data_IF_389263413801
#
_entry.id   IF_389263413801
#
_cell.length_a   1.000
_cell.length_b   1.000
_cell.length_c   1.000
_cell.angle_alpha   90.00
_cell.angle_beta   90.00
_cell.angle_gamma   90.00
#
_symmetry.space_group_name_H-M   'P 1'
#
loop_
_entity.id
_entity.type
_entity.pdbx_description
1 polymer ?
#
# COMPACT_ATOMS: atom_id res chain seq x y z
N UNK A 1 11.79 17.74 21.47
CA UNK A 1 11.25 17.74 20.42
C UNK A 1 12.13 16.73 19.71
N UNK A 2 11.50 15.57 18.94
CA UNK A 2 11.94 14.76 17.87
C UNK A 2 11.42 13.12 17.98
N UNK A 3 10.15 13.05 17.60
CA UNK A 3 9.75 12.59 16.56
C UNK A 3 9.08 12.92 15.62
N UNK A 4 10.34 12.62 14.73
CA UNK A 4 10.44 12.65 13.12
C UNK A 4 9.43 14.14 12.59
N UNK A 5 9.93 15.46 12.44
CA UNK A 5 9.24 16.61 11.86
C UNK A 5 8.34 15.59 10.94
N UNK A 6 6.97 16.00 11.10
CA UNK A 6 5.71 15.38 10.33
C UNK A 6 6.16 14.10 9.68
N UNK A 7 6.58 13.52 10.08
CA UNK A 7 6.52 11.68 9.56
C UNK A 7 7.21 10.52 10.58
N UNK A 8 6.29 9.97 11.00
CA UNK A 8 6.76 9.21 12.00
C UNK A 8 6.83 8.09 10.96
N UNK A 9 7.67 6.75 10.91
CA UNK A 9 7.71 5.60 10.33
C UNK A 9 7.88 4.44 11.37
N UNK A 10 6.87 3.13 11.56
CA UNK A 10 7.22 2.43 12.30
C UNK A 10 7.47 1.30 11.84
N UNK A 11 8.29 -0.20 11.92
CA UNK A 11 8.70 -1.54 11.45
C UNK A 11 8.08 -2.14 12.46
N UNK A 12 7.15 -3.46 12.20
CA UNK A 12 6.60 -3.94 13.19
C UNK A 12 7.42 -5.55 12.90
N UNK A 13 7.46 -5.92 13.81
CA UNK A 13 7.88 -7.75 14.16
C UNK A 13 7.02 -8.07 14.82
N UNK A 14 7.09 -9.55 15.44
CA UNK A 14 6.20 -10.52 15.80
C UNK A 14 7.29 -11.29 16.33
N UNK A 15 7.33 -11.67 18.08
CA UNK A 15 8.23 -12.36 18.67
C UNK A 15 7.00 -13.42 19.18
N UNK A 16 7.53 -14.71 19.58
CA UNK A 16 7.06 -15.65 20.39
C UNK A 16 7.36 -15.87 21.54
N UNK A 17 6.54 -15.42 22.32
CA UNK A 17 7.38 -15.18 24.26
C UNK A 17 6.17 -15.63 25.20
N UNK A 18 6.25 -16.00 26.42
CA UNK A 18 5.56 -15.81 26.98
C UNK A 18 5.93 -15.07 28.40
N UNK A 19 7.13 -14.16 27.98
CA UNK A 19 7.45 -12.72 28.82
C UNK A 19 5.91 -11.77 29.24
N UNK A 20 6.26 -11.23 29.86
CA UNK A 20 4.63 -10.31 30.62
C UNK A 20 4.94 -9.02 29.91
N UNK A 21 4.20 -7.70 29.30
CA UNK A 21 4.90 -6.51 29.22
C UNK A 21 5.74 -5.70 30.68
N UNK A 22 4.78 -6.48 31.99
CA UNK A 22 5.65 -6.04 32.93
C UNK A 22 6.93 -6.58 33.29
N UNK A 23 6.85 -7.90 32.99
CA UNK A 23 8.39 -8.46 33.03
C UNK A 23 9.65 -7.83 32.22
N UNK A 24 8.95 -7.40 30.96
CA UNK A 24 10.10 -6.64 30.03
C UNK A 24 10.46 -5.64 30.41
N UNK A 25 9.50 -4.77 31.18
CA UNK A 25 9.58 -3.07 31.43
C UNK A 25 10.71 -3.01 32.54
N UNK A 26 10.52 -4.96 33.56
CA UNK A 26 11.77 -4.68 34.71
C UNK A 26 13.06 -5.02 33.84
N UNK A 27 13.27 -5.96 32.74
CA UNK A 27 14.12 -6.08 32.40
C UNK A 27 14.79 -4.73 31.42
N UNK A 28 14.35 -3.91 30.67
CA UNK A 28 14.67 -2.73 30.57
C UNK A 28 14.84 -1.84 31.16
N UNK A 29 14.26 -1.64 32.35
CA UNK A 29 14.91 -0.89 33.55
C UNK A 29 16.50 -1.02 34.42
N UNK A 30 16.10 -2.35 34.26
CA UNK A 30 17.85 -3.18 34.80
C UNK A 30 18.89 -2.94 33.34
N UNK A 31 18.30 -2.27 32.00
CA UNK A 31 19.33 -2.55 30.87
C UNK A 31 19.72 -1.00 30.53
N UNK A 32 19.46 -0.38 32.16
CA UNK A 32 19.46 1.83 31.61
C UNK A 32 21.14 1.73 30.96
N UNK A 33 20.86 2.77 29.58
CA UNK A 33 21.93 2.82 28.95
C UNK A 33 22.64 3.57 30.17
N UNK A 34 24.27 4.02 29.84
CA UNK A 34 25.36 4.10 30.15
C UNK A 34 26.67 4.53 29.94
N UNK A 35 26.46 6.31 30.07
CA UNK A 35 27.57 7.26 29.24
C UNK A 35 29.19 6.61 29.61
N UNK A 36 29.60 6.43 30.84
CA UNK A 36 30.21 6.08 31.06
C UNK A 36 31.22 5.46 30.65
N UNK A 37 30.76 4.21 30.14
CA UNK A 37 30.56 3.04 29.17
C UNK A 37 30.44 3.59 27.47
N UNK A 38 29.59 4.26 27.03
CA UNK A 38 28.83 4.45 26.05
C UNK A 38 28.23 2.82 26.06
N UNK A 39 27.97 2.10 26.89
CA UNK A 39 26.87 0.90 26.79
C UNK A 39 25.65 1.49 26.26
N UNK A 40 24.89 1.07 25.50
CA UNK A 40 23.30 0.87 24.74
C UNK A 40 22.56 0.51 25.87
N UNK A 41 20.93 0.66 26.06
CA UNK A 41 20.55 0.29 26.97
C UNK A 41 18.78 1.04 26.71
N UNK A 42 18.03 0.82 27.72
CA UNK A 42 16.89 1.43 27.69
C UNK A 42 16.42 2.67 28.59
N UNK A 43 15.61 3.32 27.97
CA UNK A 43 14.30 4.12 28.82
C UNK A 43 13.26 4.43 28.70
N UNK A 44 12.47 5.47 28.90
CA UNK A 44 11.05 5.66 28.95
C UNK A 44 11.23 6.70 27.53
N UNK A 45 10.21 6.30 26.68
CA UNK A 45 9.69 6.92 25.21
C UNK A 45 9.18 8.45 25.49
N UNK A 46 8.33 8.35 26.82
CA UNK A 46 7.08 9.35 27.31
C UNK A 46 7.95 10.90 27.19
N UNK A 47 9.38 10.76 28.13
CA UNK A 47 9.59 12.23 27.93
C UNK A 47 9.78 12.85 26.90
N UNK A 48 9.23 13.85 26.73
CA UNK A 48 9.15 14.82 25.47
C UNK A 48 10.34 16.29 25.79
N UNK A 49 11.38 16.01 26.29
CA UNK A 49 12.23 16.94 26.41
C UNK A 49 13.69 16.62 26.49
N UNK A 50 13.87 15.63 25.36
CA UNK A 50 15.21 14.98 25.61
C UNK A 50 16.47 15.76 24.49
N UNK A 51 18.00 15.60 24.77
CA UNK A 51 18.74 16.13 24.11
C UNK A 51 19.22 14.67 23.16
N UNK A 52 18.35 14.61 22.49
CA UNK A 52 18.60 12.97 21.05
C UNK A 52 19.55 14.76 20.30
N UNK A 53 20.57 13.92 19.82
CA UNK A 53 21.47 14.02 19.07
C UNK A 53 22.64 15.26 19.21
N UNK A 54 22.77 15.36 20.70
CA UNK A 54 23.53 16.51 20.98
C UNK A 54 24.87 15.33 21.07
N UNK A 55 25.74 16.00 21.64
CA UNK A 55 27.14 15.04 22.03
C UNK A 55 27.12 15.32 23.33
N UNK A 56 27.96 14.08 23.73
CA UNK A 56 28.43 13.92 25.50
C UNK A 56 27.16 14.68 26.24
N UNK A 57 25.59 14.27 25.52
CA UNK A 57 24.61 14.40 26.07
C UNK A 57 24.10 12.99 27.00
N UNK A 58 23.35 13.06 28.21
CA UNK A 58 23.02 11.61 29.30
C UNK A 58 21.36 11.49 28.91
N UNK A 59 21.27 10.26 28.14
CA UNK A 59 20.03 10.51 28.36
C UNK A 59 18.90 9.90 29.30
N UNK A 60 17.55 10.87 29.00
CA UNK A 60 16.52 10.53 30.20
C UNK A 60 16.02 9.36 30.05
N UNK A 61 16.56 8.69 31.94
CA UNK A 61 16.17 8.01 32.37
C UNK A 61 14.83 8.13 33.01
N UNK A 62 13.48 7.91 33.01
CA UNK A 62 12.45 7.87 33.51
C UNK A 62 12.12 6.07 33.76
N UNK A 63 10.77 6.49 34.58
CA UNK A 63 10.25 5.33 34.78
C UNK A 63 9.65 4.71 33.55
N UNK A 64 9.92 3.09 33.46
CA UNK A 64 9.52 2.43 32.35
C UNK A 64 8.18 2.28 33.13
N UNK A 65 7.13 1.99 32.41
CA UNK A 65 5.86 1.97 32.89
C UNK A 65 5.04 1.44 31.73
N UNK A 66 3.78 0.00 31.98
CA UNK A 66 3.04 0.03 30.96
C UNK A 66 1.92 0.99 30.94
N UNK A 67 1.29 1.68 29.65
CA UNK A 67 0.58 1.92 29.55
C UNK A 67 -0.88 1.69 29.02
N UNK A 68 -1.73 2.04 29.81
CA UNK A 68 -3.07 1.84 29.28
C UNK A 68 -3.73 2.63 27.67
N UNK A 69 -3.40 2.45 26.73
CA UNK A 69 -3.62 2.98 25.72
C UNK A 69 -5.43 2.71 25.05
N UNK A 70 -6.26 2.87 26.16
CA UNK A 70 -7.95 2.63 26.24
C UNK A 70 -8.31 1.35 26.73
N UNK A 71 -9.61 0.71 26.69
CA UNK A 71 -9.87 0.08 27.42
C UNK A 71 -9.55 -1.43 27.14
N UNK A 72 -8.94 -1.44 25.55
CA UNK A 72 -8.56 -3.06 25.39
C UNK A 72 -6.74 -2.57 25.22
N UNK A 73 -6.19 -1.41 24.91
CA UNK A 73 -4.41 -2.06 24.90
C UNK A 73 -3.55 -1.32 25.65
N UNK A 74 -2.94 -2.58 25.94
CA UNK A 74 -1.71 -2.27 27.00
C UNK A 74 -0.50 -2.12 25.89
N UNK A 75 0.71 -1.19 25.63
CA UNK A 75 1.58 -1.23 25.46
C UNK A 75 2.59 -0.59 26.20
N UNK A 76 4.13 -1.02 26.33
CA UNK A 76 5.47 -0.58 26.63
C UNK A 76 5.79 -0.13 25.69
N UNK A 77 5.80 1.25 26.31
CA UNK A 77 6.48 2.70 25.06
C UNK A 77 8.28 2.58 25.38
N UNK A 78 9.08 1.86 25.06
CA UNK A 78 10.37 2.54 25.38
C UNK A 78 11.28 3.14 24.20
N UNK A 79 12.40 3.72 24.81
CA UNK A 79 13.51 4.52 24.16
C UNK A 79 14.71 3.21 24.16
N UNK A 80 15.51 3.21 23.15
CA UNK A 80 16.88 2.63 23.23
C UNK A 80 17.53 3.66 23.14
N UNK A 81 18.70 3.47 23.59
CA UNK A 81 19.53 4.70 23.49
C UNK A 81 21.40 4.10 22.76
N UNK A 82 21.69 4.70 22.46
CA UNK A 82 23.39 4.54 22.11
C UNK A 82 23.87 5.66 21.61
N UNK A 83 25.48 5.36 22.13
CA UNK A 83 26.71 6.94 21.43
C UNK A 83 26.88 6.02 19.76
N UNK A 84 26.66 7.01 19.40
CA UNK A 84 27.91 6.83 17.80
C UNK A 84 29.02 8.20 17.74
N UNK A 85 29.89 7.36 18.05
CA UNK A 85 31.18 8.17 17.34
C UNK A 85 31.50 9.19 16.69
N UNK A 86 32.15 10.09 16.48
CA UNK A 86 32.22 10.88 15.56
C UNK A 86 33.68 11.35 15.31
N UNK A 87 34.34 10.96 14.66
CA UNK A 87 35.86 11.48 14.27
C UNK A 87 36.02 12.93 13.77
N UNK A 88 34.64 13.05 13.09
CA UNK A 88 35.33 14.86 12.22
C UNK A 88 34.57 15.41 13.67
N UNK A 89 34.05 15.26 14.52
CA UNK A 89 34.10 16.26 15.83
C UNK A 89 34.82 15.81 16.80
N UNK A 90 35.44 14.89 16.79
CA UNK A 90 36.70 14.44 17.85
C UNK A 90 38.14 15.47 17.35
N UNK A 91 38.05 15.03 15.85
CA UNK A 91 39.39 16.37 14.91
C UNK A 91 38.96 17.68 15.31
N UNK A 92 37.74 18.47 14.72
CA UNK A 92 37.80 19.46 14.52
C UNK A 92 38.04 20.07 16.80
N UNK A 93 37.52 19.21 17.56
CA UNK A 93 37.46 19.78 19.05
C UNK A 93 39.18 19.51 19.20
N UNK A 94 40.04 18.44 18.82
CA UNK A 94 41.14 18.35 19.34
C UNK A 94 41.01 17.09 20.63
N UNK A 95 39.55 16.24 20.85
CA UNK A 95 39.38 15.63 21.92
C UNK A 95 40.08 14.24 21.80
N UNK A 96 40.15 13.81 22.65
CA UNK A 96 40.75 11.99 22.93
C UNK A 96 39.09 11.34 22.25
N UNK A 97 39.90 10.29 21.69
CA UNK A 97 38.65 9.28 20.95
C UNK A 97 37.84 8.33 21.79
N UNK A 98 37.99 8.55 23.04
CA UNK A 98 37.26 8.30 24.66
C UNK A 98 36.02 9.17 24.88
N UNK A 99 36.96 10.72 25.01
CA UNK A 99 36.23 12.11 25.30
C UNK A 99 35.18 11.99 25.20
N UNK A 100 33.35 11.83 25.96
CA UNK A 100 32.35 11.88 25.86
C UNK A 100 31.27 12.82 24.75
N UNK A 101 32.45 13.81 24.75
CA UNK A 101 32.34 15.07 23.76
C UNK A 101 32.49 14.35 22.22
N UNK A 102 32.73 13.26 21.98
CA UNK A 102 33.04 13.15 20.79
C UNK A 102 31.98 11.83 20.23
N UNK A 103 31.21 11.62 21.48
CA UNK A 103 30.19 11.28 21.00
C UNK A 103 28.67 11.27 21.06
N UNK A 104 27.78 11.01 19.73
CA UNK A 104 26.50 11.46 19.80
C UNK A 104 25.31 10.61 20.19
N UNK A 105 24.58 11.01 21.53
CA UNK A 105 23.61 10.53 21.69
C UNK A 105 22.67 10.39 20.28
N UNK A 106 22.39 8.81 20.80
CA UNK A 106 21.15 8.05 19.46
C UNK A 106 20.05 7.82 20.26
N UNK A 107 18.86 7.64 19.50
CA UNK A 107 17.35 6.95 20.32
C UNK A 107 16.58 6.46 19.26
N UNK A 108 15.91 5.36 19.46
CA UNK A 108 14.80 5.23 18.53
C UNK A 108 13.65 4.80 19.66
N UNK A 109 12.44 4.78 19.41
CA UNK A 109 11.49 4.85 19.94
C UNK A 109 10.63 3.10 19.34
N UNK A 110 10.69 2.08 21.00
CA UNK A 110 9.92 0.97 20.61
C UNK A 110 8.84 0.49 21.17
N UNK A 111 7.54 0.34 20.86
CA UNK A 111 6.80 -0.09 21.17
C UNK A 111 6.41 -1.14 21.47
N UNK A 112 6.24 -2.03 22.81
CA UNK A 112 5.51 -3.41 22.76
C UNK A 112 4.37 -3.26 23.23
N UNK A 113 3.45 -4.57 22.53
CA UNK A 113 2.18 -5.07 22.80
C UNK A 113 1.82 -6.35 22.79
N UNK A 114 0.98 -6.83 23.36
CA UNK A 114 0.88 -8.32 23.00
C UNK A 114 -0.16 -7.89 21.71
N UNK A 115 0.48 -9.48 21.45
CA UNK A 115 -0.40 -9.74 19.68
C UNK A 115 -1.49 -9.87 19.83
N UNK A 116 -2.72 -10.39 18.92
CA UNK A 116 -3.70 -10.87 18.83
C UNK A 116 -3.66 -12.67 18.85
N UNK A 117 -2.39 -13.02 18.31
CA UNK A 117 -2.38 -14.21 18.85
C UNK A 117 -1.96 -14.14 20.07
N UNK A 118 -1.93 -15.81 20.59
CA UNK A 118 -1.90 -15.62 21.87
C UNK A 118 -0.24 -16.49 22.69
N UNK A 119 0.19 -15.67 23.06
CA UNK A 119 1.67 -15.93 23.16
C UNK A 119 2.70 -15.48 22.35
N UNK A 120 2.13 -14.31 21.84
CA UNK A 120 2.93 -13.69 21.02
C UNK A 120 2.66 -11.99 21.28
N UNK A 121 3.77 -11.32 21.08
CA UNK A 121 4.14 -9.61 21.08
C UNK A 121 4.45 -9.48 19.92
N UNK A 122 3.78 -8.14 19.59
CA UNK A 122 4.06 -6.86 18.79
C UNK A 122 4.93 -6.08 19.11
N UNK A 123 6.25 -5.91 18.33
CA UNK A 123 6.92 -5.29 18.25
C UNK A 123 7.08 -3.76 17.26
N UNK A 124 7.40 -2.57 17.80
CA UNK A 124 7.11 -1.74 16.53
C UNK A 124 8.01 -0.82 16.88
N UNK A 125 9.35 -1.02 16.09
CA UNK A 125 10.60 0.40 16.17
C UNK A 125 10.30 1.32 14.92
N UNK A 126 10.24 2.62 15.97
CA UNK A 126 10.41 3.95 15.42
C UNK A 126 11.13 4.56 14.79
N UNK A 127 12.12 4.05 12.83
CA UNK A 127 13.16 4.77 12.68
C UNK A 127 12.60 4.81 11.43
N UNK A 128 13.21 5.93 10.87
CA UNK A 128 13.34 6.05 9.24
C UNK A 128 14.45 5.17 8.60
N UNK A 129 15.22 4.51 9.20
CA UNK A 129 16.54 4.30 9.06
C UNK A 129 16.91 2.71 8.96
N UNK A 130 16.63 1.90 7.75
CA UNK A 130 16.68 0.39 7.72
C UNK A 130 17.92 0.25 8.76
N UNK A 131 19.14 0.54 7.88
CA UNK A 131 20.44 0.06 8.61
C UNK A 131 20.51 -0.15 10.48
N UNK A 132 20.08 0.93 11.04
CA UNK A 132 19.65 1.41 12.25
C UNK A 132 19.06 0.35 12.87
N UNK A 133 17.81 -0.13 12.01
CA UNK A 133 16.90 -0.94 12.57
C UNK A 133 17.49 -2.80 12.53
N UNK A 134 17.94 -2.96 11.63
CA UNK A 134 18.50 -4.23 11.43
C UNK A 134 19.66 -4.59 12.55
N UNK A 135 21.22 -3.23 12.37
CA UNK A 135 22.41 -3.21 12.96
C UNK A 135 22.25 -3.39 14.69
N UNK A 136 21.02 -2.35 14.98
CA UNK A 136 21.04 -1.84 16.06
C UNK A 136 19.54 -2.17 16.87
N UNK A 137 18.58 -1.86 16.94
CA UNK A 137 17.59 -2.07 17.58
C UNK A 137 17.32 -3.25 17.58
N UNK A 138 17.00 -4.23 16.09
CA UNK A 138 16.60 -5.37 16.22
C UNK A 138 17.23 -6.70 17.36
N UNK A 139 18.95 -6.01 17.03
CA UNK A 139 19.48 -7.33 18.47
C UNK A 139 19.37 -6.19 20.09
N UNK A 140 19.03 -5.62 19.78
CA UNK A 140 18.70 -5.03 21.25
C UNK A 140 17.63 -5.42 22.07
N UNK A 141 16.02 -5.54 20.99
CA UNK A 141 15.11 -5.85 21.20
C UNK A 141 15.37 -7.45 21.87
N UNK A 142 16.08 -7.94 20.83
CA UNK A 142 15.82 -9.53 20.75
C UNK A 142 17.08 -9.71 21.98
N UNK A 143 17.63 -9.06 22.57
CA UNK A 143 18.82 -9.52 23.65
C UNK A 143 17.54 -9.19 25.22
N UNK A 144 17.23 -7.90 24.98
CA UNK A 144 15.78 -7.42 25.83
C UNK A 144 14.78 -8.52 26.31
N UNK A 145 14.20 -8.80 24.97
CA UNK A 145 13.24 -10.07 25.41
C UNK A 145 14.08 -11.48 26.12
N UNK A 146 14.78 -11.68 25.45
CA UNK A 146 15.89 -13.04 25.59
C UNK A 146 16.19 -13.11 27.07
N UNK A 147 16.75 -11.77 27.59
CA UNK A 147 16.58 -11.73 28.90
C UNK A 147 16.09 -12.35 30.07
N UNK A 148 14.74 -11.77 29.82
CA UNK A 148 13.01 -12.10 30.73
C UNK A 148 12.68 -13.74 29.49
N UNK A 149 12.89 -13.62 28.82
CA UNK A 149 12.52 -15.53 28.59
C UNK A 149 13.47 -15.89 27.51
N UNK A 150 14.37 -16.73 27.71
CA UNK A 150 14.99 -17.17 26.82
C UNK A 150 15.00 -18.38 25.45
N UNK A 151 13.27 -18.38 25.52
CA UNK A 151 12.79 -19.30 24.79
C UNK A 151 12.25 -18.23 23.58
N UNK A 152 12.64 -16.99 23.91
CA UNK A 152 11.65 -15.79 22.94
C UNK A 152 12.42 -16.29 21.38
N UNK A 153 11.31 -16.19 20.78
CA UNK A 153 11.86 -16.22 19.01
C UNK A 153 11.23 -14.89 18.24
N UNK A 154 12.14 -14.89 17.78
CA UNK A 154 11.55 -13.66 16.28
C UNK A 154 10.82 -14.29 15.22
N UNK A 155 10.06 -13.96 15.08
CA UNK A 155 9.19 -14.85 13.46
C UNK A 155 9.18 -13.71 12.50
N UNK A 156 10.39 -14.70 11.63
CA UNK A 156 10.94 -13.47 10.42
C UNK A 156 9.82 -13.45 9.31
N UNK A 157 9.14 -12.19 8.85
CA UNK A 157 8.64 -11.78 8.35
C UNK A 157 7.20 -11.80 8.16
N UNK A 158 7.10 -11.96 9.94
CA UNK A 158 5.74 -11.98 10.30
C UNK A 158 5.36 -10.76 10.98
N UNK A 159 4.09 -10.20 11.17
CA UNK A 159 3.68 -8.98 11.26
C UNK A 159 1.66 -8.81 11.89
N UNK A 160 1.46 -8.15 13.07
CA UNK A 160 -0.07 -8.20 12.91
C UNK A 160 -0.30 -6.97 11.84
N UNK A 161 0.55 -6.11 11.06
CA UNK A 161 0.09 -5.18 10.16
C UNK A 161 0.21 -5.98 9.47
N UNK A 162 0.63 -7.14 8.72
CA UNK A 162 0.77 -7.57 7.60
C UNK A 162 -0.41 -7.82 6.70
N UNK A 163 -0.21 -7.14 5.79
CA UNK A 163 -1.41 -7.36 4.10
C UNK A 163 -1.15 -8.28 3.33
N UNK A 164 -1.36 -9.73 3.50
CA UNK A 164 -1.01 -11.37 3.42
C UNK A 164 -1.58 -11.27 2.04
N UNK A 165 -2.63 -10.74 1.25
CA UNK A 165 -3.09 -10.69 0.25
C UNK A 165 -3.45 -9.29 -0.72
N UNK A 166 -2.94 -9.43 -1.66
CA UNK A 166 -2.63 -8.36 -2.72
C UNK A 166 -3.70 -8.08 -3.09
N UNK A 167 -5.36 -8.33 -2.88
CA UNK A 167 -6.13 -7.84 -3.42
C UNK A 167 -6.65 -7.20 -1.94
N UNK A 168 -6.28 -6.97 -1.02
CA UNK A 168 -6.47 -6.44 -0.10
C UNK A 168 -6.79 -4.64 -0.02
N UNK A 169 -5.69 -4.26 -1.11
CA UNK A 169 -5.66 -2.81 -1.83
C UNK A 169 -6.73 -2.28 -2.59
N UNK A 170 -7.26 -3.46 -3.59
CA UNK A 170 -8.18 -3.40 -4.60
C UNK A 170 -9.73 -3.08 -3.92
N UNK A 171 -9.87 -4.38 -3.11
CA UNK A 171 -10.74 -4.08 -1.55
C UNK A 171 -11.13 -2.91 -1.20
N UNK A 172 -10.06 -2.12 -0.58
CA UNK A 172 -9.81 -0.94 -0.08
C UNK A 172 -10.48 0.18 -0.96
N UNK A 173 -9.88 0.19 -2.46
CA UNK A 173 -10.34 1.01 -3.62
C UNK A 173 -12.28 1.57 -3.53
N UNK A 174 -12.35 -0.20 -3.40
CA UNK A 174 -13.75 -0.50 -3.60
C UNK A 174 -14.98 0.15 -2.39
N UNK A 175 -13.99 0.06 -1.26
CA UNK A 175 -14.77 -0.08 0.12
C UNK A 175 -15.10 2.12 -0.04
N UNK A 176 -14.15 2.56 -0.41
CA UNK A 176 -13.94 3.60 -0.73
C UNK A 176 -15.05 4.30 -1.59
N UNK A 177 -14.75 3.45 -2.85
CA UNK A 177 -15.62 3.79 -3.82
C UNK A 177 -17.35 3.73 -2.99
N UNK A 178 -17.84 2.77 -2.10
CA UNK A 178 -18.89 2.92 -2.12
C UNK A 178 -19.63 3.49 -0.59
N UNK A 179 -18.17 4.70 -0.18
CA UNK A 179 -18.50 5.07 1.09
C UNK A 179 -19.29 4.28 2.17
N UNK A 180 -18.38 2.99 2.03
CA UNK A 180 -18.68 1.93 3.35
C UNK A 180 -17.95 1.92 4.42
N UNK A 181 -18.11 1.89 5.45
CA UNK A 181 -17.28 2.19 6.73
C UNK A 181 -16.63 1.45 6.87
N UNK A 182 -15.88 1.13 7.24
CA UNK A 182 -14.25 0.00 8.08
C UNK A 182 -14.84 -0.80 8.63
N UNK A 183 -15.01 -0.25 10.09
CA UNK A 183 -16.12 -0.50 11.05
C UNK A 183 -16.88 0.62 11.97
N UNK A 184 -17.73 0.32 12.95
CA UNK A 184 -18.68 1.42 13.52
C UNK A 184 -18.43 2.71 13.98
N UNK A 185 -17.00 3.55 14.09
CA UNK A 185 -16.35 4.56 14.09
C UNK A 185 -15.64 4.81 13.23
N UNK A 186 -15.28 4.06 12.37
CA UNK A 186 -13.94 4.23 11.47
C UNK A 186 -14.59 4.12 9.86
N UNK A 187 -14.32 5.39 9.25
CA UNK A 187 -14.38 5.52 8.05
C UNK A 187 -13.14 6.04 6.67
N UNK A 188 -13.40 5.06 5.91
CA UNK A 188 -12.28 5.91 5.01
C UNK A 188 -12.96 6.85 4.12
N UNK A 189 -11.82 7.91 4.21
CA UNK A 189 -12.06 9.55 3.95
C UNK A 189 -11.59 9.26 2.40
N UNK A 190 -10.35 9.77 2.22
CA UNK A 190 -9.43 9.32 1.13
C UNK A 190 -8.70 8.32 1.13
N UNK A 191 -8.33 8.06 -0.25
CA UNK A 191 -7.21 7.33 -0.44
C UNK A 191 -6.34 8.11 -1.92
N UNK A 192 -5.07 8.44 -0.89
CA UNK A 192 -4.48 10.16 -1.77
C UNK A 192 -3.23 9.13 -3.00
N UNK A 193 -2.84 8.30 -2.53
CA UNK A 193 -1.77 7.66 -2.89
C UNK A 193 -2.07 5.85 -3.37
N UNK A 194 -1.78 5.38 -4.81
CA UNK A 194 -2.00 3.66 -4.07
C UNK A 194 -0.92 3.69 -5.38
N UNK A 195 -0.05 2.70 -5.23
CA UNK A 195 1.40 1.86 -6.27
C UNK A 195 0.82 1.16 -6.82
N UNK A 196 1.17 0.93 -8.32
CA UNK A 196 0.62 -0.05 -9.00
C UNK A 196 1.26 -0.92 -9.74
N UNK A 197 1.40 -2.03 -10.14
CA UNK A 197 2.15 -3.04 -10.63
C UNK A 197 1.52 -3.53 -12.20
N UNK A 198 1.85 -3.45 -13.36
CA UNK A 198 1.17 -4.31 -14.85
C UNK A 198 1.38 -5.52 -14.71
N UNK A 199 0.77 -5.86 -15.39
CA UNK A 199 1.20 -7.91 -15.73
C UNK A 199 2.76 -7.68 -16.26
N UNK A 200 3.34 -6.52 -16.83
CA UNK A 200 4.56 -6.40 -17.22
C UNK A 200 5.80 -5.96 -15.81
N UNK A 201 5.03 -6.16 -14.74
CA UNK A 201 5.69 -5.09 -13.48
C UNK A 201 6.59 -4.09 -13.84
N UNK A 202 5.85 -2.85 -14.66
CA UNK A 202 5.78 -1.43 -14.52
C UNK A 202 5.06 -1.06 -13.68
N UNK A 203 5.95 -0.38 -12.86
CA UNK A 203 5.25 0.34 -11.63
C UNK A 203 4.91 2.22 -12.26
N UNK A 204 3.55 1.84 -11.86
CA UNK A 204 3.23 3.36 -12.00
C UNK A 204 2.70 3.93 -10.07
N UNK A 205 2.65 5.05 -10.28
CA UNK A 205 2.41 5.97 -8.97
C UNK A 205 0.97 6.67 -9.19
N UNK A 206 0.01 6.25 -8.37
CA UNK A 206 -1.36 7.47 -8.84
C UNK A 206 -1.32 8.06 -7.39
N UNK A 207 -0.73 9.27 -7.71
CA UNK A 207 -0.97 10.55 -6.93
C UNK A 207 -2.21 11.51 -7.26
N UNK A 208 -2.68 12.24 -6.20
CA UNK A 208 -3.29 13.37 -6.30
C UNK A 208 -4.65 12.62 -5.94
N UNK A 209 -5.70 11.61 -5.24
CA UNK A 209 -7.08 11.84 -4.69
C UNK A 209 -6.85 10.02 -5.95
N UNK A 210 -7.13 8.88 -5.48
CA UNK A 210 -7.13 7.88 -5.96
C UNK A 210 -8.64 7.49 -5.80
N UNK A 211 -9.48 7.94 -7.22
CA UNK A 211 -11.00 7.50 -6.69
C UNK A 211 -11.12 6.58 -8.17
N UNK A 212 -12.69 6.39 -8.38
CA UNK A 212 -12.92 5.67 -9.46
C UNK A 212 -13.39 6.59 -10.43
N UNK A 213 -13.30 7.74 -10.42
CA UNK A 213 -13.85 8.74 -11.10
C UNK A 213 -12.66 9.61 -12.25
N UNK A 214 -11.77 9.00 -12.15
CA UNK A 214 -10.18 9.11 -12.88
C UNK A 214 -10.14 7.90 -13.75
N UNK A 215 -10.33 8.19 -15.16
CA UNK A 215 -10.09 7.56 -16.17
C UNK A 215 -8.68 6.57 -16.01
N UNK A 216 -7.62 7.04 -15.61
CA UNK A 216 -6.10 6.42 -15.15
C UNK A 216 -6.29 5.28 -14.21
N UNK A 217 -7.06 5.16 -13.18
CA UNK A 217 -7.70 4.41 -11.91
C UNK A 217 -8.82 3.25 -12.86
N UNK A 218 -9.45 3.73 -13.73
CA UNK A 218 -10.27 2.35 -13.96
C UNK A 218 -9.46 1.85 -15.32
N UNK A 219 -8.91 2.28 -15.83
CA UNK A 219 -7.95 1.62 -16.61
C UNK A 219 -7.12 0.54 -15.91
N UNK A 220 -6.76 1.11 -15.01
CA UNK A 220 -5.55 0.05 -14.18
C UNK A 220 -6.20 -0.94 -13.52
N UNK A 221 -7.88 -0.91 -13.12
CA UNK A 221 -8.64 -1.79 -12.17
C UNK A 221 -8.77 -2.70 -14.03
N UNK A 222 -8.77 -2.19 -14.55
CA UNK A 222 -9.94 -3.25 -15.86
C UNK A 222 -9.33 -4.01 -15.87
N UNK A 223 -7.59 -3.60 -16.40
CA UNK A 223 -6.68 -4.93 -16.79
C UNK A 223 -6.23 -5.60 -16.12
N UNK A 224 -6.39 -6.63 -16.35
CA UNK A 224 -5.89 -8.34 -15.64
C UNK A 224 -4.76 -8.40 -15.21
N UNK A 225 -4.59 -8.48 -14.10
CA UNK A 225 -3.10 -8.78 -13.57
C UNK A 225 -2.20 -7.40 -12.77
N UNK A 226 -3.33 -6.57 -12.88
CA UNK A 226 -2.81 -5.36 -12.45
C UNK A 226 -2.85 -5.35 -10.12
N UNK A 227 -1.68 -5.33 -10.12
CA UNK A 227 -1.35 -5.71 -8.30
C UNK A 227 -1.35 -3.86 -7.89
N UNK A 228 -2.20 -3.65 -6.69
CA UNK A 228 -2.21 -2.74 -6.08
C UNK A 228 -1.66 -2.72 -4.67
N UNK A 229 -0.80 -1.21 -4.18
CA UNK A 229 -0.25 -1.27 -2.61
C UNK A 229 1.06 -0.66 -3.06
N UNK A 230 1.73 -0.60 -2.19
CA UNK A 230 1.55 0.56 -0.57
C UNK A 230 0.37 1.53 -1.13
N UNK A 231 0.16 2.12 -0.41
CA UNK A 231 -1.25 2.99 0.14
C UNK A 231 -0.91 4.35 1.10
N UNK A 232 -0.96 4.96 0.41
CA UNK A 232 -1.57 6.50 1.37
C UNK A 232 -2.64 6.80 1.50
N UNK A 233 -3.72 6.75 2.70
CA UNK A 233 -5.02 6.84 2.99
C UNK A 233 -5.18 7.66 4.37
N UNK A 234 -6.73 8.24 4.03
CA UNK A 234 -6.91 8.91 4.99
C UNK A 234 -7.66 8.22 5.78
N UNK A 235 -8.02 7.74 6.91
CA UNK A 235 -8.97 6.98 8.18
C UNK A 235 -9.54 8.55 8.69
N UNK A 236 -10.83 8.46 8.75
CA UNK A 236 -11.75 9.13 9.92
C UNK A 236 -11.88 8.75 11.04
N UNK A 237 -12.35 8.77 11.96
CA UNK A 237 -12.56 8.03 13.48
C UNK A 237 -13.91 9.54 13.62
N UNK A 238 -15.35 8.67 13.59
CA UNK A 238 -16.41 9.69 14.03
C UNK A 238 -16.75 9.97 15.03
N UNK A 239 -16.46 9.30 15.92
CA UNK A 239 -16.56 8.61 17.71
C UNK A 239 -15.81 10.88 17.86
N UNK A 240 -14.52 10.58 17.38
CA UNK A 240 -13.51 11.86 18.52
C UNK A 240 -13.27 12.54 17.13
N UNK A 241 -14.02 12.49 16.04
CA UNK A 241 -13.56 13.74 15.17
C UNK A 241 -12.05 13.51 14.59
N UNK A 242 -11.44 12.93 15.29
CA UNK A 242 -9.85 12.46 14.36
C UNK A 242 -10.23 12.41 12.90
N UNK A 243 -8.55 12.52 12.27
CA UNK A 243 -8.10 12.20 10.72
C UNK A 243 -6.98 11.68 11.18
N UNK A 244 -6.50 10.83 10.54
CA UNK A 244 -5.48 9.86 10.17
C UNK A 244 -4.93 9.40 8.85
N UNK A 245 -3.71 10.34 8.59
CA UNK A 245 -3.17 10.16 7.46
C UNK A 245 -1.99 9.65 7.33
N UNK A 246 -2.01 8.34 7.28
CA UNK A 246 -1.17 7.04 6.96
C UNK A 246 -0.44 6.19 5.95
N UNK A 247 0.34 5.68 5.53
CA UNK A 247 0.86 5.00 4.89
C UNK A 247 1.06 3.29 4.82
N UNK A 248 0.08 2.79 4.63
CA UNK A 248 0.17 1.32 5.00
C UNK A 248 1.02 0.54 3.59
N UNK A 249 2.50 -0.43 3.99
CA UNK A 249 2.65 -1.26 2.83
C UNK A 249 2.25 -2.66 3.54
N UNK A 250 2.86 -3.24 2.21
CA UNK A 250 1.98 -4.85 2.23
C UNK A 250 2.97 -5.79 3.44
N UNK A 251 4.37 -5.15 3.81
CA UNK A 251 5.24 -5.94 4.44
C UNK A 251 4.94 -5.23 6.67
N UNK A 252 4.01 -4.82 6.32
CA UNK A 252 2.99 -3.87 7.66
C UNK A 252 3.69 -2.92 8.03
N UNK A 253 4.82 -2.24 6.96
CA UNK A 253 5.27 -1.27 7.62
C UNK A 253 4.56 0.21 7.58
N UNK A 254 4.31 1.26 8.47
CA UNK A 254 3.40 2.00 8.45
C UNK A 254 4.04 3.42 8.84
N UNK A 255 3.50 4.34 7.69
CA UNK A 255 4.38 5.98 8.38
C UNK A 255 2.75 6.63 8.41
N UNK A 256 2.91 7.37 9.02
CA UNK A 256 2.23 8.65 9.56
C UNK A 256 2.49 9.89 9.28
N UNK A 257 2.05 10.72 8.76
CA UNK A 257 2.21 12.19 8.57
C UNK A 257 1.65 13.10 10.04
N UNK A 258 2.00 13.05 10.26
CA UNK A 258 1.96 14.18 11.89
C UNK A 258 1.48 15.24 11.88
N UNK A 259 1.97 15.94 10.35
CA UNK A 259 1.73 17.25 10.23
C UNK A 259 -0.17 17.15 9.65
N UNK A 260 -0.22 16.04 9.33
CA UNK A 260 -1.90 15.94 8.38
C UNK A 260 -2.65 15.09 8.50
N UNK A 261 -2.21 14.52 10.01
CA UNK A 261 -3.00 13.70 11.42
C UNK A 261 -4.01 15.34 11.93
N UNK A 262 -5.21 14.98 12.22
CA UNK A 262 -6.08 16.14 13.04
C UNK A 262 -6.23 15.03 14.05
N UNK A 263 -5.94 15.37 15.54
CA UNK A 263 -6.72 14.85 16.75
C UNK A 263 -7.44 15.90 17.61
N UNK A 264 -8.96 15.96 18.12
CA UNK A 264 -8.94 16.96 19.05
C UNK A 264 -7.98 17.44 19.84
N UNK A 265 -8.59 18.80 20.13
CA UNK A 265 -7.61 19.69 21.08
C UNK A 265 -7.06 19.62 22.35
N UNK A 266 -7.72 18.44 23.17
CA UNK A 266 -6.95 17.67 24.25
C UNK A 266 -5.15 16.68 24.10
N UNK A 267 -4.78 17.36 23.17
CA UNK A 267 -3.71 16.20 23.20
C UNK A 267 -2.99 17.52 22.73
N UNK A 268 -1.27 17.77 23.79
CA UNK A 268 -0.25 18.31 23.36
C UNK A 268 0.41 18.16 22.07
N UNK A 269 0.54 18.88 21.38
CA UNK A 269 1.15 18.72 20.20
C UNK A 269 2.81 17.91 20.29
N UNK A 270 3.17 17.91 20.99
CA UNK A 270 4.18 16.78 21.48
C UNK A 270 3.94 15.40 21.29
N UNK A 271 2.69 15.44 22.44
CA UNK A 271 2.15 13.47 21.86
C UNK A 271 1.19 13.00 20.92
N UNK A 272 0.90 13.83 20.05
CA UNK A 272 0.00 13.73 19.11
C UNK A 272 0.78 12.27 18.22
N UNK A 273 1.68 12.77 18.11
CA UNK A 273 2.79 11.40 17.19
C UNK A 273 2.29 10.40 17.75
N UNK A 274 2.83 10.01 19.16
CA UNK A 274 2.21 8.92 19.83
C UNK A 274 1.04 8.44 19.81
N UNK A 275 0.45 9.34 20.19
CA UNK A 275 -1.08 8.80 20.46
C UNK A 275 -2.25 8.42 19.12
N UNK A 276 -1.55 8.92 17.74
CA UNK A 276 -2.02 8.70 16.18
C UNK A 276 -1.10 7.08 15.91
N UNK A 277 0.21 7.13 16.15
CA UNK A 277 0.61 6.02 16.21
C UNK A 277 -0.40 4.63 17.33
N UNK A 278 -0.75 5.12 18.37
CA UNK A 278 -1.43 4.09 19.15
C UNK A 278 -2.79 3.66 18.43
N UNK A 279 -3.80 5.49 18.28
CA UNK A 279 -4.74 4.71 17.07
C UNK A 279 -4.99 4.21 16.07
N UNK A 280 -3.72 4.42 15.09
CA UNK A 280 -3.32 3.98 13.37
C UNK A 280 -3.11 2.54 13.79
N UNK A 281 -1.69 1.95 14.85
CA UNK A 281 -0.95 0.54 14.96
C UNK A 281 -2.39 -0.12 15.23
N UNK A 282 -3.05 0.15 16.56
CA UNK A 282 -3.21 -0.96 17.15
C UNK A 282 -5.26 -1.29 16.93
N UNK A 283 -5.11 -0.07 16.31
CA UNK A 283 -7.10 -0.09 16.34
C UNK A 283 -7.32 0.27 15.21
N UNK A 284 -6.86 1.34 14.14
CA UNK A 284 -7.44 1.50 12.86
C UNK A 284 -6.86 0.31 11.74
N UNK A 285 -5.84 -0.05 11.57
CA UNK A 285 -5.11 -1.02 10.88
C UNK A 285 -6.07 -2.14 11.16
N UNK A 286 -5.97 -2.54 11.90
CA UNK A 286 -6.71 -4.23 12.89
C UNK A 286 -8.03 -4.19 12.53
N UNK A 287 -8.46 -2.82 12.48
CA UNK A 287 -9.97 -2.81 11.99
C UNK A 287 -10.36 -3.03 10.55
N UNK A 288 -9.12 -2.47 9.88
CA UNK A 288 -9.27 -2.51 8.43
C UNK A 288 -8.90 -4.24 8.13
N UNK A 289 -7.61 -4.63 8.39
CA UNK A 289 -7.84 -5.89 8.05
C UNK A 289 -8.63 -6.66 8.41
N UNK A 290 -9.42 -6.78 9.58
CA UNK A 290 -10.60 -7.64 9.86
C UNK A 290 -11.52 -7.30 9.12
N UNK A 291 -12.28 -5.91 8.68
CA UNK A 291 -13.19 -5.47 8.08
C UNK A 291 -13.08 -6.37 6.53
N UNK A 292 -11.86 -6.49 6.24
CA UNK A 292 -11.64 -7.23 4.92
C UNK A 292 -11.91 -8.54 5.15
N UNK A 293 -11.08 -9.44 5.69
CA UNK A 293 -11.22 -10.71 6.18
C UNK A 293 -12.55 -10.86 6.48
N UNK A 294 -13.36 -10.11 6.33
CA UNK A 294 -14.72 -10.59 7.37
C UNK A 294 -15.63 -10.53 5.87
N UNK A 295 -15.18 -9.91 4.78
CA UNK A 295 -15.92 -9.57 3.60
C UNK A 295 -16.13 -10.86 2.78
N UNK A 296 -16.55 -11.22 3.07
CA UNK A 296 -16.79 -13.05 1.96
C UNK A 296 -17.48 -12.46 0.58
N UNK A 297 -18.38 -11.44 0.26
CA UNK A 297 -18.46 -11.09 -0.74
C UNK A 297 -17.91 -10.48 -1.61
N UNK A 298 -16.09 -10.50 -1.42
CA UNK A 298 -15.14 -9.91 -1.98
C UNK A 298 -14.65 -10.94 -2.93
N UNK A 299 -14.15 -11.89 -2.44
CA UNK A 299 -13.79 -13.35 -3.01
C UNK A 299 -14.15 -13.88 -3.93
N UNK A 300 -16.18 -13.91 -3.24
CA UNK A 300 -16.93 -14.61 -4.41
C UNK A 300 -17.13 -13.87 -5.54
N UNK A 301 -17.66 -12.80 -5.34
CA UNK A 301 -18.56 -12.18 -6.49
C UNK A 301 -18.06 -10.71 -6.84
N UNK A 302 -17.61 -9.63 -5.67
CA UNK A 302 -16.93 -8.30 -5.68
C UNK A 302 -15.98 -7.78 -6.23
N UNK A 303 -14.90 -8.89 -6.16
CA UNK A 303 -13.61 -8.66 -6.99
C UNK A 303 -14.36 -8.10 -8.50
N UNK A 304 -14.85 -9.16 -9.39
CA UNK A 304 -15.13 -9.35 -10.63
C UNK A 304 -16.30 -8.42 -10.61
N UNK A 305 -17.23 -8.12 -9.86
CA UNK A 305 -18.48 -7.14 -9.94
C UNK A 305 -17.50 -5.37 -10.57
N UNK A 306 -16.58 -5.47 -9.56
CA UNK A 306 -15.59 -4.47 -9.23
C UNK A 306 -15.07 -3.93 -10.08
N UNK A 307 -14.20 -4.98 -11.16
CA UNK A 307 -13.81 -4.54 -12.60
C UNK A 307 -14.59 -4.81 -13.36
N UNK A 308 -16.04 -5.15 -13.49
CA UNK A 308 -16.78 -4.99 -14.29
C UNK A 308 -17.42 -3.65 -14.17
N UNK A 309 -17.53 -3.45 -13.24
CA UNK A 309 -18.22 -2.16 -12.89
C UNK A 309 -17.18 -0.87 -13.91
N UNK A 310 -15.67 -0.89 -13.45
CA UNK A 310 -14.69 -0.12 -13.88
C UNK A 310 -14.18 -0.09 -15.70
N UNK A 311 -14.71 -1.41 -16.35
CA UNK A 311 -15.26 -1.35 -17.60
C UNK A 311 -16.50 -0.63 -18.12
N UNK A 312 -17.31 -0.72 -17.77
CA UNK A 312 -18.42 -0.52 -17.73
C UNK A 312 -18.30 1.37 -18.20
N UNK A 313 -17.37 2.01 -16.53
CA UNK A 313 -17.11 3.51 -16.31
C UNK A 313 -16.41 3.68 -17.96
N UNK A 314 -15.10 3.22 -18.12
CA UNK A 314 -13.95 3.36 -19.32
C UNK A 314 -15.22 3.04 -20.73
N UNK A 315 -16.26 2.36 -20.43
CA UNK A 315 -17.15 2.17 -22.25
C UNK A 315 -17.72 3.68 -22.74
N UNK A 316 -17.75 4.71 -21.69
CA UNK A 316 -18.12 6.10 -21.65
C UNK A 316 -19.28 5.82 -22.37
N UNK A 317 -20.34 6.96 -23.21
CA UNK A 317 -21.61 6.70 -23.71
C UNK A 317 -21.80 5.96 -25.09
N UNK A 318 -22.14 4.64 -24.85
CA UNK A 318 -21.44 3.94 -26.19
C UNK A 318 -21.51 4.24 -27.54
N UNK A 319 -20.96 4.78 -28.17
CA UNK A 319 -20.52 4.88 -29.72
C UNK A 319 -21.18 3.36 -30.13
N UNK A 320 -22.40 3.12 -30.67
CA UNK A 320 -22.62 1.67 -31.11
C UNK A 320 -22.47 2.06 -33.09
N UNK A 321 -21.80 1.19 -32.94
CA UNK A 321 -21.15 1.21 -34.74
C UNK A 321 -22.15 0.00 -35.04
N UNK A 322 -22.79 0.47 -36.10
CA UNK A 322 -24.01 -0.52 -36.89
C UNK A 322 -23.48 -1.11 -37.80
N UNK A 323 -22.91 -2.22 -38.29
CA UNK A 323 -22.70 -2.96 -39.05
C UNK A 323 -23.47 -4.02 -39.90
N UNK A 324 -23.65 -3.82 -40.81
CA UNK A 324 -24.82 -5.07 -41.32
C UNK A 324 -23.76 -6.63 -42.00
N UNK A 325 -24.31 -7.09 -41.40
CA UNK A 325 -23.44 -8.58 -41.39
C UNK A 325 -24.41 -9.44 -42.65
N UNK A 326 -23.67 -9.91 -43.48
CA UNK A 326 -24.26 -10.89 -45.13
C UNK A 326 -24.48 -12.41 -44.03
N UNK A 327 -23.46 -12.48 -43.13
CA UNK A 327 -23.61 -13.55 -42.84
C UNK A 327 -23.38 -12.95 -41.05
N UNK A 328 -24.69 -13.55 -40.07
CA UNK A 328 -23.93 -12.93 -38.71
C UNK A 328 -23.61 -14.03 -37.52
N UNK A 329 -23.34 -15.02 -38.53
CA UNK A 329 -22.52 -16.36 -37.36
C UNK A 329 -21.05 -15.91 -37.56
N UNK A 330 -20.86 -15.99 -38.90
CA UNK A 330 -19.47 -16.05 -39.55
C UNK A 330 -18.62 -14.50 -39.34
N UNK A 331 -19.81 -13.49 -39.30
CA UNK A 331 -18.93 -12.02 -38.70
C UNK A 331 -18.84 -12.19 -37.20
N UNK A 332 -19.98 -12.90 -36.30
CA UNK A 332 -19.58 -13.38 -35.18
C UNK A 332 -18.08 -13.65 -34.63
N UNK A 333 -18.09 -14.87 -35.23
CA UNK A 333 -16.53 -15.49 -35.16
C UNK A 333 -15.45 -14.35 -34.97
N UNK A 334 -15.79 -13.87 -36.42
CA UNK A 334 -14.32 -12.92 -36.86
C UNK A 334 -14.29 -12.19 -36.11
N UNK A 335 -15.11 -11.20 -35.33
CA UNK A 335 -14.96 -10.20 -34.07
C UNK A 335 -14.70 -10.59 -33.00
N UNK A 336 -15.45 -11.63 -32.34
CA UNK A 336 -15.13 -12.58 -31.19
C UNK A 336 -13.52 -12.89 -31.35
N UNK A 337 -13.33 -13.99 -32.22
CA UNK A 337 -12.39 -15.18 -31.96
C UNK A 337 -10.97 -14.66 -32.68
N UNK A 338 -11.02 -13.27 -33.67
CA UNK A 338 -9.69 -12.91 -34.49
C UNK A 338 -9.75 -12.15 -34.17
N UNK A 339 -10.60 -10.55 -33.42
CA UNK A 339 -10.22 -9.53 -33.03
C UNK A 339 -10.59 -9.54 -31.49
N UNK A 340 -10.89 -10.33 -30.98
CA UNK A 340 -11.39 -10.69 -29.27
C UNK A 340 -12.18 -9.64 -29.07
N UNK A 341 -13.49 -9.38 -29.35
CA UNK A 341 -14.30 -8.78 -28.84
C UNK A 341 -15.28 -9.72 -28.08
N UNK A 342 -15.76 -9.03 -27.04
CA UNK A 342 -16.53 -9.76 -26.21
C UNK A 342 -18.50 -9.99 -26.53
N UNK A 343 -18.40 -11.04 -26.95
CA UNK A 343 -20.02 -11.47 -26.67
C UNK A 343 -21.05 -11.12 -25.91
N UNK A 344 -21.65 -10.03 -26.38
CA UNK A 344 -23.16 -9.59 -25.33
C UNK A 344 -24.19 -9.43 -25.74
N UNK A 345 -25.30 -10.12 -25.41
CA UNK A 345 -26.64 -9.93 -25.84
C UNK A 345 -26.79 -10.04 -27.71
N UNK A 346 -27.26 -9.00 -28.18
CA UNK A 346 -27.37 -8.55 -29.50
C UNK A 346 -26.71 -7.80 -30.48
N UNK A 347 -25.34 -7.83 -29.70
CA UNK A 347 -24.05 -7.21 -30.39
C UNK A 347 -22.98 -8.05 -30.10
N UNK A 348 -21.96 -7.02 -29.98
CA UNK A 348 -20.47 -7.76 -30.03
C UNK A 348 -19.84 -6.22 -29.13
N UNK A 349 -19.36 -6.32 -28.06
CA UNK A 349 -18.76 -5.18 -27.21
C UNK A 349 -17.70 -4.65 -27.71
N UNK A 350 -17.11 -3.44 -27.93
CA UNK A 350 -15.57 -2.89 -27.38
C UNK A 350 -15.17 -2.24 -25.95
N UNK A 351 -13.94 -2.36 -25.65
CA UNK A 351 -13.62 -1.44 -24.56
C UNK A 351 -14.20 -0.25 -24.36
N UNK A 352 -14.24 0.49 -25.06
CA UNK A 352 -14.90 1.96 -25.49
C UNK A 352 -16.47 1.83 -26.57
N UNK A 353 -17.12 0.82 -27.00
CA UNK A 353 -17.76 1.01 -27.61
C UNK A 353 -18.74 -0.44 -27.96
N UNK A 354 -19.79 -0.42 -28.82
CA UNK A 354 -20.21 -1.72 -29.03
C UNK A 354 -20.50 -1.84 -30.84
N UNK A 355 -20.22 -2.67 -31.00
CA UNK A 355 -20.26 -3.43 -32.68
C UNK A 355 -21.61 -3.64 -32.79
N UNK A 356 -22.94 -3.37 -33.41
CA UNK A 356 -23.84 -4.50 -33.29
C UNK A 356 -24.06 -4.71 -34.74
N UNK A 357 -24.21 -5.65 -34.86
CA UNK A 357 -24.37 -6.40 -36.41
C UNK A 357 -25.95 -6.39 -36.26
N UNK A 358 -26.07 -6.04 -37.58
CA UNK A 358 -27.34 -6.08 -37.91
C UNK A 358 -28.00 -7.37 -39.53
N UNK A 359 -28.52 -8.17 -39.23
CA UNK A 359 -28.58 -9.19 -40.71
C UNK A 359 -29.46 -8.49 -41.42
N UNK A 360 -29.03 -7.93 -42.29
CA UNK A 360 -29.60 -6.91 -43.69
C UNK A 360 -28.66 -6.81 -44.83
N UNK A 361 -28.71 -7.71 -45.50
CA UNK A 361 -27.77 -7.82 -46.79
C UNK A 361 -28.40 -7.00 -47.71
N UNK A 362 -29.25 -6.00 -47.83
CA UNK A 362 -30.35 -5.63 -48.90
C UNK A 362 -29.49 -4.03 -49.33
N UNK A 363 -29.07 -3.58 -48.17
CA UNK A 363 -28.51 -2.11 -48.35
C UNK A 363 -27.32 -1.26 -47.68
N UNK A 364 -25.64 -2.48 -47.43
CA UNK A 364 -24.79 -1.81 -46.97
C UNK A 364 -23.51 -1.64 -48.39
N UNK A 365 -23.35 -0.33 -48.69
CA UNK A 365 -22.26 -0.23 -49.06
C UNK A 365 -20.94 -0.55 -47.86
N UNK A 366 -19.92 -1.01 -48.70
CA UNK A 366 -18.54 -1.29 -47.69
C UNK A 366 -17.92 -0.05 -46.60
N UNK A 367 -18.38 -0.06 -45.36
CA UNK A 367 -17.88 0.58 -44.70
C UNK A 367 -16.75 0.65 -44.52
N UNK A 368 -15.88 1.25 -44.25
CA UNK A 368 -14.60 1.65 -43.23
C UNK A 368 -14.33 2.42 -42.17
N UNK A 369 -13.57 1.52 -41.13
CA UNK A 369 -13.63 2.40 -39.89
C UNK A 369 -12.12 1.67 -39.24
N UNK A 370 -11.80 3.10 -37.90
CA UNK A 370 -10.24 2.35 -37.81
C UNK A 370 -10.65 2.21 -35.94
N UNK A 371 -9.97 1.24 -35.90
CA UNK A 371 -9.88 0.72 -34.44
C UNK A 371 -8.09 0.75 -33.94
N UNK A 372 -8.01 1.83 -32.59
CA UNK A 372 -7.34 1.81 -32.26
C UNK A 372 -6.84 0.46 -31.17
N UNK A 373 -5.37 0.06 -30.99
CA UNK A 373 -5.77 -0.91 -30.17
C UNK A 373 -4.14 -1.83 -29.42
N UNK A 374 -4.16 -1.64 -27.94
CA UNK A 374 -2.99 -1.48 -27.28
C UNK A 374 -2.02 -2.79 -27.93
N UNK A 375 -2.87 -4.22 -28.48
CA UNK A 375 -2.54 -5.41 -28.70
C UNK A 375 -2.73 -6.05 -30.24
N UNK A 376 -2.74 -4.75 -31.34
CA UNK A 376 -2.60 -4.91 -32.68
C UNK A 376 -1.46 -5.87 -33.62
N UNK A 377 -0.18 -5.74 -32.66
CA UNK A 377 0.13 -6.97 -33.11
C UNK A 377 -0.20 -8.58 -32.74
N UNK A 378 -0.86 -8.68 -31.72
CA UNK A 378 -1.26 -10.29 -31.61
C UNK A 378 -2.38 -10.90 -32.03
N UNK A 379 -3.48 -9.72 -32.55
CA UNK A 379 -4.21 -9.39 -33.58
C UNK A 379 -3.59 -9.42 -34.66
N UNK A 380 -2.76 -9.42 -35.60
CA UNK A 380 -2.45 -9.29 -36.64
C UNK A 380 -1.78 -10.92 -36.78
N UNK A 381 -1.20 -11.03 -35.96
CA UNK A 381 -0.61 -12.74 -35.85
C UNK A 381 -1.56 -13.76 -36.02
N UNK A 382 -2.84 -13.70 -35.18
CA UNK A 382 -4.04 -14.19 -35.07
C UNK A 382 -4.67 -14.11 -36.54
N UNK A 383 -5.17 -13.39 -37.14
CA UNK A 383 -5.42 -12.87 -38.63
C UNK A 383 -4.79 -13.67 -39.49
N UNK A 384 -3.26 -13.49 -39.07
CA UNK A 384 -2.60 -14.40 -40.32
C UNK A 384 -2.73 -16.01 -39.84
N UNK A 385 -2.41 -16.54 -39.05
CA UNK A 385 -2.56 -17.78 -38.27
C UNK A 385 -3.77 -18.38 -39.05
N UNK A 386 -5.13 -17.58 -39.15
CA UNK A 386 -6.49 -17.75 -39.35
C UNK A 386 -6.66 -18.04 -41.20
N UNK A 387 -5.36 -17.56 -42.09
CA UNK A 387 -5.60 -17.52 -43.04
C UNK A 387 -6.68 -16.22 -43.83
N UNK A 388 -6.60 -14.86 -42.63
CA UNK A 388 -7.22 -14.06 -43.50
C UNK A 388 -6.37 -13.01 -44.01
N UNK A 389 -6.37 -12.73 -45.32
CA UNK A 389 -5.99 -11.65 -46.11
C UNK A 389 -5.78 -10.38 -45.57
N UNK A 390 -4.58 -9.86 -45.26
CA UNK A 390 -4.10 -8.88 -44.45
C UNK A 390 -3.57 -7.81 -45.12
N UNK A 391 -3.33 -6.21 -45.65
CA UNK A 391 -2.89 -4.81 -46.19
C UNK A 391 -1.98 -4.56 -45.22
N UNK A 392 -0.59 -4.45 -45.21
CA UNK A 392 -0.14 -3.64 -44.82
C UNK A 392 -0.10 -2.00 -44.77
N UNK A 393 -0.28 -1.25 -44.01
CA UNK A 393 -0.87 0.57 -44.41
C UNK A 393 1.06 0.86 -43.78
N UNK A 394 1.15 2.18 -44.87
CA UNK A 394 2.19 2.77 -44.37
C UNK A 394 2.37 2.99 -43.22
N UNK A 395 3.22 2.89 -42.03
CA UNK A 395 3.29 3.45 -40.61
C UNK A 395 4.30 5.11 -40.80
N UNK A 396 3.15 6.02 -40.61
CA UNK A 396 4.06 7.64 -40.25
C UNK A 396 4.79 7.68 -39.56
N UNK A 397 5.19 6.25 -38.29
CA UNK A 397 5.80 6.29 -37.04
C UNK A 397 6.44 4.96 -37.28
N UNK A 398 7.67 5.36 -36.75
CA UNK A 398 8.86 3.96 -36.95
C UNK A 398 8.69 2.73 -35.85
N UNK A 399 7.27 2.82 -34.76
CA UNK A 399 7.44 2.20 -33.85
C UNK A 399 5.82 1.41 -33.95
N UNK A 400 5.16 1.41 -34.99
CA UNK A 400 3.32 1.37 -34.96
C UNK A 400 2.96 0.31 -35.88
N UNK A 401 2.46 -0.99 -35.21
CA UNK A 401 1.65 -2.15 -36.32
C UNK A 401 0.84 -1.23 -37.13
N UNK A 402 0.33 -0.80 -37.78
CA UNK A 402 -0.82 -0.39 -38.76
C UNK A 402 -1.37 -1.63 -40.59
N UNK A 403 -2.18 -1.88 -40.02
CA UNK A 403 -2.56 -3.26 -41.00
C UNK A 403 -4.08 -2.54 -41.24
N UNK A 404 -4.87 -3.27 -42.87
CA UNK A 404 -6.29 -3.43 -42.78
C UNK A 404 -6.62 -4.71 -43.19
N UNK A 405 -7.75 -5.31 -42.61
CA UNK A 405 -8.33 -6.45 -42.96
C UNK A 405 -9.96 -6.00 -43.69
N UNK A 406 -10.42 -7.20 -44.26
CA UNK A 406 -11.46 -6.78 -44.54
C UNK A 406 -12.28 -7.97 -44.15
N UNK A 407 -13.94 -7.75 -43.27
CA UNK A 407 -14.61 -8.50 -42.75
C UNK A 407 -15.89 -9.71 -43.94
N UNK A 408 -16.18 -10.59 -43.23
CA UNK A 408 -16.79 -11.09 -43.87
C UNK A 408 -18.46 -10.76 -45.06
N UNK A 409 -18.17 -9.13 -44.20
CA UNK A 409 -19.41 -8.79 -45.21
C UNK A 409 -18.91 -7.64 -45.99
N UNK A 410 -17.52 -7.55 -46.07
CA UNK A 410 -16.55 -6.51 -47.31
C UNK A 410 -16.48 -5.51 -46.53
N UNK A 411 -16.79 -5.19 -45.12
CA UNK A 411 -16.15 -3.95 -44.37
C UNK A 411 -14.80 -4.17 -44.47
N UNK A 412 -13.97 -2.63 -44.61
CA UNK A 412 -12.65 -2.19 -43.88
C UNK A 412 -12.36 -1.87 -42.97
N UNK A 413 -11.56 -2.87 -42.16
CA UNK A 413 -11.17 -1.96 -40.89
C UNK A 413 -9.52 -2.26 -41.13
N UNK A 414 -9.62 -0.86 -40.40
CA UNK A 414 -8.17 -0.54 -40.05
C UNK A 414 -7.57 -1.01 -38.64
N UNK A 415 -6.64 -1.14 -38.14
CA UNK A 415 -5.94 -1.43 -37.19
C UNK A 415 -4.66 -0.26 -37.03
N UNK A 416 -4.51 0.05 -36.09
CA UNK A 416 -3.53 0.55 -35.50
C UNK A 416 -2.92 0.56 -33.79
N UNK A 417 -1.89 0.13 -33.71
CA UNK A 417 -1.27 0.60 -32.12
C UNK A 417 -1.23 1.98 -31.89
N UNK A 418 -1.26 1.80 -30.40
CA UNK A 418 -1.31 3.51 -29.98
C UNK A 418 -0.07 3.75 -29.75
#
# INVERSE_FOLDING_TARGET
MSLTQNRLVATSYRFRSSATLADIAIGAQDAAPNKATHSPGWGTALDSNEPVRLFGSEPVIGVIEVVNEGPAHQALALRLYWWEYSEAQQNALGLDHRAHEAFRLRAVDVVITPSVLRGHLSVYAITRTADVLEDTVLPAIIELIGTVDEEATLLDGESDLLVDDADFYLWMIDLGRRSAPISGNYELDEIRVVESKDASLRGTALSEGVDTSRFEMLTLIALVGATFGPAKIKVRDTSSLANYDFELTAAGTLAIQTGETYIPETVLRADIGYRAFFDVALSIIPALLTAYRRDRTWGNEGRDDFIRFCRQQLSGPGITLTIAAVDIDESRTFYTEMLGFDSGGAGLALRAGAIRLIPDASCSEPTSFNITSLDAGSIRERLAAAGVPIRDLESSSERGVRFSVTDPGGNTIELSSE
#
